data_IF_392021351861
#
_entry.id   IF_392021351861
#
_cell.length_a   1.000
_cell.length_b   1.000
_cell.length_c   1.000
_cell.angle_alpha   90.00
_cell.angle_beta   90.00
_cell.angle_gamma   90.00
#
_symmetry.space_group_name_H-M   'P 1'
#
loop_
_entity.id
_entity.type
_entity.pdbx_description
1 polymer ?
#
# COMPACT_ATOMS: atom_id res chain seq x y z
N UNK A 1 -14.21 29.08 75.64
CA UNK A 1 -14.78 28.63 74.25
C UNK A 1 -15.94 27.75 74.46
N UNK A 2 -17.26 28.38 73.97
CA UNK A 2 -18.15 27.11 74.36
C UNK A 2 -18.37 25.57 73.07
N UNK A 3 -18.54 25.07 73.61
CA UNK A 3 -18.93 23.83 72.80
C UNK A 3 -19.32 23.97 71.55
N UNK A 4 -20.68 24.72 71.77
CA UNK A 4 -21.88 24.97 70.45
C UNK A 4 -20.77 25.61 69.12
N UNK A 5 -19.93 26.29 69.64
CA UNK A 5 -19.60 26.82 69.01
C UNK A 5 -18.38 26.69 67.98
N UNK A 6 -17.99 25.41 68.38
CA UNK A 6 -17.02 24.53 67.99
C UNK A 6 -17.76 23.77 66.76
N UNK A 7 -19.22 22.99 67.80
CA UNK A 7 -19.77 22.12 66.81
C UNK A 7 -20.32 22.79 65.64
N UNK A 8 -20.72 23.90 66.22
CA UNK A 8 -21.68 24.93 64.65
C UNK A 8 -20.32 24.98 63.33
N UNK A 9 -19.72 25.55 63.69
CA UNK A 9 -18.23 26.04 62.93
C UNK A 9 -17.81 24.53 62.43
N UNK A 10 -17.85 23.62 62.89
CA UNK A 10 -17.56 21.84 62.58
C UNK A 10 -18.01 21.99 61.52
N UNK A 11 -19.81 21.60 61.54
CA UNK A 11 -20.50 21.27 60.51
C UNK A 11 -20.95 22.53 59.39
N UNK A 12 -20.42 23.67 60.13
CA UNK A 12 -20.25 24.62 58.52
C UNK A 12 -18.53 24.40 57.39
N UNK A 13 -17.91 23.93 57.73
CA UNK A 13 -16.66 23.40 57.54
C UNK A 13 -16.89 22.50 56.86
N UNK A 14 -17.91 21.52 57.33
CA UNK A 14 -18.08 19.71 56.62
C UNK A 14 -18.95 20.28 55.32
N UNK A 15 -20.25 21.25 55.11
CA UNK A 15 -20.89 21.65 54.51
C UNK A 15 -19.93 22.13 52.97
N UNK A 16 -18.82 22.91 54.17
CA UNK A 16 -18.11 24.12 52.84
C UNK A 16 -17.60 23.05 51.74
N UNK A 17 -17.32 22.40 52.44
CA UNK A 17 -15.61 20.86 52.07
C UNK A 17 -16.80 20.20 51.01
N UNK A 18 -18.11 19.37 51.39
CA UNK A 18 -19.20 19.16 50.39
C UNK A 18 -19.06 19.83 49.12
N UNK A 19 -19.57 21.02 49.57
CA UNK A 19 -20.21 21.70 48.22
C UNK A 19 -18.72 22.30 46.93
N UNK A 20 -17.75 22.46 48.03
CA UNK A 20 -15.89 21.92 46.82
C UNK A 20 -16.00 21.03 46.33
N UNK A 21 -16.31 20.40 47.01
CA UNK A 21 -16.42 18.69 46.11
C UNK A 21 -16.83 18.51 45.36
N UNK A 22 -18.29 18.84 45.52
CA UNK A 22 -19.16 19.06 44.35
C UNK A 22 -18.99 19.73 43.24
N UNK A 23 -18.85 21.02 43.48
CA UNK A 23 -17.99 21.61 42.36
C UNK A 23 -16.69 21.38 41.45
N UNK A 24 -15.80 20.62 42.20
CA UNK A 24 -14.71 20.43 41.94
C UNK A 24 -15.13 19.27 40.75
N UNK A 25 -15.88 18.12 41.07
CA UNK A 25 -16.47 17.13 40.11
C UNK A 25 -17.29 17.63 39.11
N UNK A 26 -18.12 18.39 39.55
CA UNK A 26 -18.78 18.74 37.95
C UNK A 26 -17.91 19.90 36.92
N UNK A 27 -17.16 20.43 37.22
CA UNK A 27 -15.82 21.14 36.86
C UNK A 27 -15.39 19.79 35.65
N UNK A 28 -14.82 18.68 36.75
CA UNK A 28 -14.12 17.89 35.72
C UNK A 28 -14.96 16.81 34.99
N UNK A 29 -16.18 16.82 35.00
CA UNK A 29 -17.27 15.91 34.33
C UNK A 29 -17.79 16.60 33.12
N UNK A 30 -17.67 17.76 33.12
CA UNK A 30 -17.69 19.13 31.70
C UNK A 30 -16.64 18.87 30.79
N UNK A 31 -14.97 18.63 31.50
CA UNK A 31 -14.27 19.31 30.81
C UNK A 31 -13.93 17.71 30.03
N UNK A 32 -14.43 16.58 30.68
CA UNK A 32 -13.93 14.94 30.08
C UNK A 32 -14.73 14.91 29.37
N UNK A 33 -16.41 15.45 29.04
CA UNK A 33 -17.33 15.72 27.79
C UNK A 33 -16.57 16.16 26.83
N UNK A 34 -15.99 17.83 26.69
CA UNK A 34 -15.54 18.79 26.08
C UNK A 34 -14.45 18.14 25.44
N UNK A 35 -13.02 17.71 26.09
CA UNK A 35 -12.13 17.13 25.86
C UNK A 35 -12.56 15.73 25.03
N UNK A 36 -13.62 14.78 25.26
CA UNK A 36 -13.73 13.84 24.22
C UNK A 36 -14.63 14.46 22.82
N UNK A 37 -15.36 15.12 22.96
CA UNK A 37 -15.90 16.18 21.88
C UNK A 37 -14.55 16.75 20.88
N UNK A 38 -13.69 17.17 21.33
CA UNK A 38 -12.71 17.21 20.78
C UNK A 38 -11.58 16.40 20.20
N UNK A 39 -11.85 15.49 20.88
CA UNK A 39 -10.86 13.81 20.31
C UNK A 39 -11.84 13.47 19.40
N UNK A 40 -13.15 13.61 19.70
CA UNK A 40 -14.18 13.19 18.11
C UNK A 40 -13.70 13.93 16.83
N UNK A 41 -13.86 15.42 17.02
CA UNK A 41 -13.74 16.03 15.90
C UNK A 41 -12.16 15.56 15.34
N UNK A 42 -11.29 15.36 16.26
CA UNK A 42 -10.28 15.24 15.32
C UNK A 42 -10.26 13.91 14.61
N UNK A 43 -10.41 13.14 15.68
CA UNK A 43 -10.36 11.22 15.00
C UNK A 43 -11.36 11.47 13.70
N UNK A 44 -12.30 12.44 13.54
CA UNK A 44 -13.18 12.63 12.34
C UNK A 44 -12.25 13.01 11.29
N UNK A 45 -11.76 14.05 11.95
CA UNK A 45 -10.78 15.27 10.61
C UNK A 45 -9.45 14.30 10.10
N UNK A 46 -8.96 12.72 11.00
CA UNK A 46 -8.10 12.11 10.46
C UNK A 46 -8.39 11.44 10.14
N UNK A 47 -9.21 10.93 10.13
CA UNK A 47 -10.56 9.80 8.88
C UNK A 47 -10.78 10.36 7.81
N UNK A 48 -11.07 11.24 7.47
CA UNK A 48 -11.72 12.08 6.46
C UNK A 48 -10.36 12.20 5.56
N UNK A 49 -9.34 12.75 6.04
CA UNK A 49 -8.24 12.95 5.31
C UNK A 49 -7.43 11.53 4.90
N UNK A 50 -7.66 10.33 5.83
CA UNK A 50 -7.63 9.51 4.99
C UNK A 50 -8.74 8.47 3.93
N UNK A 51 -9.59 8.83 4.32
CA UNK A 51 -10.25 8.63 3.07
C UNK A 51 -10.04 9.44 2.31
N UNK A 52 -9.74 10.87 2.15
CA UNK A 52 -9.37 10.71 0.72
C UNK A 52 -8.28 10.78 0.13
N UNK A 53 -7.12 10.02 0.89
CA UNK A 53 -6.08 9.67 0.31
C UNK A 53 -6.24 8.03 -0.18
N UNK A 54 -7.50 7.43 0.12
CA UNK A 54 -8.00 6.17 -0.34
C UNK A 54 -8.50 6.31 -1.81
N UNK A 55 -9.65 7.67 -1.68
CA UNK A 55 -10.07 7.64 -2.90
C UNK A 55 -9.24 8.40 -4.08
N UNK A 56 -8.28 9.11 -3.96
CA UNK A 56 -7.26 9.89 -4.65
C UNK A 56 -6.22 8.22 -5.00
N UNK A 57 -6.20 7.39 -4.54
CA UNK A 57 -5.44 6.20 -4.45
C UNK A 57 -5.99 5.62 -5.38
N UNK A 58 -7.14 5.06 -5.53
CA UNK A 58 -8.97 4.90 -6.16
C UNK A 58 -8.59 5.21 -7.45
N UNK A 59 -8.72 6.45 -7.48
CA UNK A 59 -8.76 7.13 -8.68
C UNK A 59 -7.21 7.27 -10.07
N UNK A 60 -6.21 7.04 -8.87
CA UNK A 60 -4.81 6.78 -9.47
C UNK A 60 -4.99 5.69 -10.26
N UNK A 61 -5.23 4.40 -9.35
CA UNK A 61 -5.47 2.83 -9.50
C UNK A 61 -6.29 2.79 -11.01
N UNK A 62 -7.48 3.72 -10.94
CA UNK A 62 -8.40 3.55 -12.06
C UNK A 62 -7.69 3.89 -13.53
N UNK A 63 -6.81 5.35 -13.35
CA UNK A 63 -6.22 5.78 -14.11
C UNK A 63 -5.60 4.98 -14.91
N UNK A 64 -4.49 4.69 -14.37
CA UNK A 64 -2.99 3.28 -14.36
C UNK A 64 -3.91 2.16 -15.02
N UNK A 65 -4.93 1.83 -14.55
CA UNK A 65 -5.62 0.36 -15.46
C UNK A 65 -6.40 0.91 -16.44
N UNK A 66 -7.26 2.36 -16.66
CA UNK A 66 -7.32 2.37 -18.22
C UNK A 66 -6.55 2.74 -19.51
N UNK A 67 -5.08 3.40 -18.94
CA UNK A 67 -3.92 3.21 -19.90
C UNK A 67 -3.29 1.82 -20.32
N UNK A 68 -3.39 1.23 -18.76
CA UNK A 68 -2.62 -0.35 -19.34
C UNK A 68 -3.50 -0.98 -19.91
N UNK A 69 -5.12 -0.60 -20.20
CA UNK A 69 -6.32 -1.36 -21.09
C UNK A 69 -5.90 -1.14 -22.45
N UNK A 70 -5.71 0.61 -22.51
CA UNK A 70 -5.31 1.04 -23.47
C UNK A 70 -4.54 0.33 -24.74
N UNK A 71 -3.50 0.29 -24.18
CA UNK A 71 -2.08 -0.20 -24.49
C UNK A 71 -1.58 -1.33 -25.12
N UNK A 72 -2.71 -2.35 -24.19
CA UNK A 72 -2.89 -3.57 -24.48
C UNK A 72 -3.86 -3.58 -25.59
N UNK A 73 -4.76 -3.10 -25.60
CA UNK A 73 -6.13 -2.79 -26.59
C UNK A 73 -4.91 -2.62 -28.23
N UNK A 74 -4.26 -1.64 -28.53
CA UNK A 74 -3.19 -1.10 -29.54
C UNK A 74 -2.57 -2.67 -29.72
N UNK A 75 -1.69 -2.87 -28.62
CA UNK A 75 -0.59 -3.58 -28.89
C UNK A 75 -1.57 -5.57 -29.76
N UNK A 76 -2.71 -5.65 -29.18
CA UNK A 76 -3.63 -6.57 -29.83
C UNK A 76 -4.02 -6.38 -31.51
N UNK A 77 -4.69 -5.28 -31.26
CA UNK A 77 -4.45 -4.85 -32.85
C UNK A 77 -3.31 -4.72 -33.99
N UNK A 78 -2.17 -4.47 -33.25
CA UNK A 78 -0.82 -4.45 -34.17
C UNK A 78 -0.75 -5.75 -34.04
N UNK A 79 -0.34 -6.78 -33.23
CA UNK A 79 -0.36 -8.25 -33.14
C UNK A 79 -1.55 -8.73 -34.63
N UNK A 80 -3.01 -8.22 -34.10
CA UNK A 80 -3.80 -8.79 -35.34
C UNK A 80 -3.15 -8.06 -36.91
N UNK A 81 -2.83 -7.12 -37.19
CA UNK A 81 -2.56 -6.70 -38.39
C UNK A 81 -1.26 -7.49 -38.67
N UNK A 82 -0.25 -7.55 -37.72
CA UNK A 82 1.24 -8.63 -38.20
C UNK A 82 0.26 -9.68 -39.00
N UNK A 83 -0.47 -10.39 -37.69
CA UNK A 83 -0.73 -11.77 -38.20
C UNK A 83 -0.99 -12.26 -39.31
N UNK A 84 -2.27 -11.02 -39.77
CA UNK A 84 -3.04 -10.78 -41.48
C UNK A 84 -2.28 -10.72 -42.03
N UNK A 85 -0.89 -10.16 -41.94
CA UNK A 85 0.32 -9.80 -43.25
C UNK A 85 1.09 -11.07 -43.29
N UNK A 86 1.00 -11.64 -42.38
CA UNK A 86 1.76 -13.46 -42.41
C UNK A 86 0.78 -14.27 -43.22
N UNK A 87 -0.27 -14.11 -42.65
CA UNK A 87 -1.39 -15.00 -43.64
C UNK A 87 -1.32 -14.67 -45.10
N UNK A 88 -1.04 -13.31 -45.37
CA UNK A 88 -1.39 -13.20 -46.87
C UNK A 88 -0.33 -13.54 -47.55
N UNK A 89 0.78 -13.36 -47.16
CA UNK A 89 2.60 -13.85 -47.38
C UNK A 89 2.15 -15.41 -47.97
N UNK A 90 2.29 -16.10 -46.63
CA UNK A 90 1.75 -17.27 -46.69
C UNK A 90 0.41 -18.00 -47.79
N UNK A 91 -0.75 -17.40 -48.11
CA UNK A 91 -2.16 -17.72 -48.75
C UNK A 91 -1.40 -17.00 -50.57
N UNK A 92 -0.52 -16.37 -50.63
CA UNK A 92 0.52 -15.78 -52.27
C UNK A 92 1.24 -17.79 -52.77
N UNK A 93 0.94 -18.11 -53.49
CA UNK A 93 0.69 -18.98 -53.92
C UNK A 93 2.25 -18.29 -54.22
N UNK A 94 3.62 -19.56 -53.77
CA UNK A 94 4.93 -19.45 -54.21
C UNK A 94 5.15 -19.52 -55.61
N UNK A 95 5.03 -18.45 -56.31
CA UNK A 95 5.68 -18.26 -57.73
C UNK A 95 6.77 -18.05 -57.85
N UNK A 96 7.40 -19.52 -57.62
CA UNK A 96 8.65 -19.86 -58.10
C UNK A 96 9.48 -18.94 -59.27
N UNK A 97 10.23 -18.24 -59.22
CA UNK A 97 10.58 -17.65 -60.59
C UNK A 97 11.29 -18.61 -61.40
N UNK A 98 10.63 -18.23 -62.85
CA UNK A 98 11.56 -19.33 -63.23
C UNK A 98 12.81 -19.28 -63.33
N UNK A 99 13.67 -20.04 -63.58
CA UNK A 99 15.73 -20.16 -63.28
C UNK A 99 16.01 -18.65 -64.45
N UNK A 100 16.52 -17.50 -63.89
CA UNK A 100 17.12 -16.56 -65.06
C UNK A 100 18.29 -17.20 -64.88
N UNK A 101 18.81 -17.31 -66.81
CA UNK A 101 19.59 -17.90 -67.08
C UNK A 101 21.04 -16.78 -66.78
N UNK A 102 21.84 -17.77 -65.60
CA UNK A 102 23.18 -17.55 -65.61
C UNK A 102 23.64 -16.40 -66.95
N UNK A 103 24.42 -15.91 -66.84
CA UNK A 103 24.71 -14.66 -67.80
C UNK A 103 26.55 -14.42 -67.01
N UNK A 104 27.60 -14.52 -68.27
CA UNK A 104 28.65 -15.11 -67.39
C UNK A 104 29.45 -13.80 -67.52
N UNK A 105 30.44 -13.95 -66.98
CA UNK A 105 31.54 -13.15 -66.08
C UNK A 105 32.68 -12.40 -67.19
N UNK A 106 32.68 -11.04 -66.75
CA UNK A 106 33.92 -10.01 -67.14
C UNK A 106 34.31 -9.78 -65.73
N UNK A 107 36.02 -10.34 -65.65
CA UNK A 107 37.05 -10.35 -64.64
C UNK A 107 37.96 -9.96 -65.32
N UNK A 108 39.01 -8.60 -64.75
CA UNK A 108 39.86 -9.31 -64.97
C UNK A 108 40.75 -9.07 -63.81
N UNK A 109 41.62 -9.79 -63.63
CA UNK A 109 42.45 -10.42 -62.67
C UNK A 109 43.57 -9.42 -61.79
N UNK A 110 44.01 -9.23 -61.13
CA UNK A 110 44.94 -8.71 -60.71
C UNK A 110 45.34 -8.93 -58.53
N UNK A 111 46.05 -10.27 -58.40
CA UNK A 111 46.56 -10.82 -57.05
C UNK A 111 48.21 -11.00 -57.72
N UNK A 112 48.98 -10.90 -56.56
CA UNK A 112 48.66 -11.56 -54.75
C UNK A 112 49.52 -10.82 -54.10
N UNK A 113 49.06 -10.81 -52.73
CA UNK A 113 49.61 -10.39 -51.49
C UNK A 113 51.13 -10.74 -50.75
N UNK A 114 51.50 -9.98 -50.01
CA UNK A 114 51.44 -10.59 -48.08
C UNK A 114 50.48 -10.33 -47.15
N UNK A 115 49.79 -10.65 -46.21
CA UNK A 115 49.93 -11.24 -44.94
C UNK A 115 50.86 -10.43 -44.14
N UNK A 116 50.22 -9.43 -42.57
CA UNK A 116 49.26 -9.98 -41.53
C UNK A 116 50.12 -8.36 -40.93
N UNK A 117 49.29 -8.15 -39.63
CA UNK A 117 47.88 -8.74 -38.74
C UNK A 117 47.02 -7.68 -38.18
N UNK A 118 45.52 -7.32 -37.75
CA UNK A 118 45.09 -6.94 -37.24
C UNK A 118 45.07 -6.78 -35.74
N UNK A 119 44.70 -4.97 -35.34
CA UNK A 119 43.71 -5.43 -33.65
C UNK A 119 43.06 -4.42 -34.59
N UNK A 120 41.67 -4.17 -32.93
CA UNK A 120 40.15 -4.18 -33.37
C UNK A 120 39.64 -2.30 -32.61
N UNK A 121 39.08 -2.11 -33.44
CA UNK A 121 38.08 -0.71 -33.09
C UNK A 121 38.42 0.01 -32.17
N UNK A 122 37.89 1.59 -32.85
CA UNK A 122 37.70 2.68 -31.80
C UNK A 122 37.27 3.84 -32.67
N UNK A 123 36.12 4.92 -33.06
CA UNK A 123 35.64 4.98 -32.22
C UNK A 123 34.09 5.77 -33.33
N UNK A 124 32.86 5.39 -33.11
CA UNK A 124 32.25 6.73 -32.55
C UNK A 124 30.29 6.23 -32.95
N UNK A 125 29.30 7.18 -32.76
CA UNK A 125 28.79 7.96 -31.68
C UNK A 125 27.80 7.45 -30.86
N UNK A 126 27.67 8.64 -29.71
CA UNK A 126 26.89 9.27 -29.00
C UNK A 126 25.63 8.16 -28.16
N UNK A 127 25.32 9.05 -26.64
CA UNK A 127 24.33 8.69 -25.56
C UNK A 127 23.40 7.23 -25.50
N UNK A 128 22.53 7.29 -24.34
CA UNK A 128 22.57 7.49 -23.16
C UNK A 128 22.25 6.09 -22.09
N UNK A 129 22.34 6.49 -20.59
CA UNK A 129 22.02 5.89 -19.92
C UNK A 129 21.33 4.39 -19.89
N UNK A 130 22.65 3.61 -19.45
CA UNK A 130 21.48 2.24 -18.87
C UNK A 130 22.81 1.57 -17.94
N UNK A 131 22.55 1.28 -16.89
CA UNK A 131 22.34 -0.03 -16.37
C UNK A 131 23.09 -1.26 -16.46
N UNK A 132 24.49 -1.45 -16.29
CA UNK A 132 24.91 -2.61 -15.85
C UNK A 132 26.53 -2.73 -15.31
N UNK A 133 26.76 -2.83 -13.77
CA UNK A 133 27.77 -3.63 -13.97
C UNK A 133 29.33 -3.37 -14.78
N UNK A 134 29.96 -2.72 -13.94
CA UNK A 134 31.16 -3.02 -13.53
C UNK A 134 31.63 -2.87 -12.12
N UNK A 135 31.14 -3.41 -11.31
CA UNK A 135 31.30 -3.38 -9.67
C UNK A 135 32.53 -3.96 -10.01
N UNK A 136 33.57 -2.74 -9.73
CA UNK A 136 34.73 -2.53 -9.46
C UNK A 136 35.62 -3.15 -8.49
N UNK A 137 36.81 -4.08 -8.48
CA UNK A 137 37.01 -4.99 -7.45
C UNK A 137 37.65 -4.23 -6.25
N UNK A 138 38.12 -2.79 -6.00
CA UNK A 138 37.86 -1.80 -5.23
C UNK A 138 36.49 -1.74 -4.40
N UNK A 139 34.97 -2.46 -5.10
CA UNK A 139 33.70 -2.01 -4.26
C UNK A 139 33.93 -3.20 -3.93
N UNK A 140 34.56 -4.14 -4.01
CA UNK A 140 34.29 -5.30 -3.28
C UNK A 140 35.46 -6.07 -2.12
N UNK A 141 36.58 -4.96 -2.00
CA UNK A 141 37.45 -4.57 -1.28
C UNK A 141 37.11 -3.73 -0.33
N UNK A 142 36.05 -2.96 -0.20
CA UNK A 142 35.32 -1.73 0.26
C UNK A 142 34.53 -2.60 1.60
N UNK A 143 34.07 -3.51 0.55
CA UNK A 143 32.84 -4.16 1.35
C UNK A 143 33.36 -5.14 2.44
N UNK A 144 34.09 -6.00 2.37
CA UNK A 144 35.39 -7.13 3.04
C UNK A 144 35.98 -6.01 3.91
N UNK A 145 36.49 -5.45 3.80
CA UNK A 145 37.15 -4.60 4.86
C UNK A 145 36.12 -4.08 5.99
N UNK A 146 34.85 -3.91 5.23
CA UNK A 146 33.80 -2.84 6.12
C UNK A 146 33.65 -4.53 7.06
N UNK A 147 33.05 -5.73 6.83
CA UNK A 147 32.46 -6.84 7.27
C UNK A 147 34.12 -7.84 8.09
N UNK A 148 35.08 -7.48 7.65
CA UNK A 148 36.03 -7.76 8.61
C UNK A 148 36.53 -6.71 10.06
N UNK A 149 35.85 -5.52 9.82
CA UNK A 149 35.67 -4.19 11.12
C UNK A 149 34.08 -4.91 11.95
N UNK A 150 33.51 -5.78 11.55
CA UNK A 150 32.22 -6.17 12.26
C UNK A 150 32.65 -6.96 13.72
N UNK A 151 33.05 -6.72 14.61
CA UNK A 151 33.60 -7.81 16.00
C UNK A 151 32.60 -9.23 15.59
N UNK A 152 33.29 -10.18 15.62
CA UNK A 152 32.10 -11.59 15.50
C UNK A 152 31.54 -11.70 16.60
N UNK A 153 31.78 -11.13 17.66
CA UNK A 153 31.33 -11.13 19.22
C UNK A 153 29.90 -9.89 19.26
N UNK A 154 30.11 -9.39 18.41
CA UNK A 154 28.14 -8.24 18.38
C UNK A 154 27.18 -9.08 18.63
N UNK A 155 26.12 -9.36 19.46
CA UNK A 155 24.87 -10.18 19.50
C UNK A 155 24.71 -10.21 17.81
N UNK A 156 23.88 -10.49 16.94
CA UNK A 156 23.34 -10.15 16.19
C UNK A 156 21.80 -9.04 16.60
N UNK A 157 22.08 -8.00 15.46
CA UNK A 157 20.74 -7.02 15.59
C UNK A 157 19.27 -7.96 15.69
N UNK A 158 18.79 -8.35 17.05
CA UNK A 158 17.57 -9.04 16.53
C UNK A 158 16.88 -8.78 15.74
N UNK A 159 16.79 -9.63 14.70
CA UNK A 159 15.78 -10.12 13.87
C UNK A 159 14.27 -9.97 14.81
N UNK A 160 13.82 -8.20 14.34
CA UNK A 160 12.61 -8.01 14.94
C UNK A 160 11.81 -9.35 15.28
N UNK A 161 11.17 -9.96 15.97
CA UNK A 161 10.46 -10.95 16.87
C UNK A 161 9.32 -10.52 16.30
N UNK A 162 8.43 -11.14 15.71
CA UNK A 162 6.91 -10.54 15.59
C UNK A 162 6.33 -10.58 16.64
N UNK A 163 6.02 -9.51 17.10
CA UNK A 163 5.52 -9.37 18.95
C UNK A 163 4.71 -10.09 18.67
N UNK A 164 4.16 -10.89 19.97
CA UNK A 164 2.87 -11.65 19.83
C UNK A 164 1.97 -10.77 19.71
N UNK A 165 0.95 -11.26 19.15
CA UNK A 165 -0.58 -10.23 18.98
C UNK A 165 -0.75 -9.94 20.56
N UNK A 166 -0.93 -8.80 20.58
CA UNK A 166 -1.15 -8.17 22.10
C UNK A 166 -2.92 -8.24 21.50
N UNK A 167 -3.26 -8.93 22.62
CA UNK A 167 -4.81 -9.34 22.84
C UNK A 167 -5.66 -8.20 22.14
N UNK A 168 -6.44 -8.96 21.23
CA UNK A 168 -7.58 -7.95 20.64
C UNK A 168 -8.81 -7.99 21.96
N UNK A 169 -9.28 -6.50 21.85
CA UNK A 169 -10.19 -6.23 22.66
C UNK A 169 -11.28 -6.75 22.70
N UNK A 170 -11.73 -7.92 22.01
CA UNK A 170 -13.01 -8.94 22.21
C UNK A 170 -13.91 -8.93 23.39
N UNK A 171 -13.67 -8.40 24.39
CA UNK A 171 -14.25 -7.80 25.23
C UNK A 171 -14.60 -7.02 25.80
N UNK A 172 -15.06 -6.13 24.30
CA UNK A 172 -16.01 -5.17 25.07
C UNK A 172 -17.29 -4.73 24.25
N UNK A 173 -17.04 -5.87 23.41
CA UNK A 173 -18.50 -6.18 22.43
C UNK A 173 -20.18 -7.15 23.04
N UNK A 174 -20.12 -6.76 24.45
CA UNK A 174 -21.04 -7.38 25.58
C UNK A 174 -21.38 -6.89 26.15
N UNK A 175 -21.28 -4.84 26.32
CA UNK A 175 -21.61 -3.92 27.07
C UNK A 175 -22.96 -3.07 26.11
N UNK A 176 -23.08 -3.42 24.72
CA UNK A 176 -23.51 -2.54 23.74
C UNK A 176 -25.01 -3.19 23.54
N UNK A 177 -25.18 -4.82 23.74
CA UNK A 177 -26.41 -5.54 23.08
C UNK A 177 -28.12 -4.98 24.17
N UNK A 178 -27.45 -5.03 25.69
CA UNK A 178 -28.53 -4.02 26.56
C UNK A 178 -29.35 -2.87 26.23
N UNK A 179 -28.56 -2.02 25.36
CA UNK A 179 -29.04 -1.04 25.09
C UNK A 179 -30.29 -0.76 23.89
N UNK A 180 -30.50 -1.62 23.37
CA UNK A 180 -31.53 -1.31 21.99
C UNK A 180 -32.48 -2.51 22.46
N UNK A 181 -33.09 -3.40 23.21
CA UNK A 181 -33.81 -3.44 23.73
C UNK A 181 -34.54 -2.69 24.40
N UNK A 182 -35.49 -2.43 23.93
CA UNK A 182 -36.84 -1.59 24.24
C UNK A 182 -37.92 -2.29 25.80
N UNK A 183 -38.31 -1.55 26.16
CA UNK A 183 -39.44 -2.80 27.08
C UNK A 183 -40.49 -3.56 26.44
N UNK A 184 -40.10 -5.09 26.46
CA UNK A 184 -41.00 -5.83 26.27
C UNK A 184 -42.31 -5.86 25.95
N UNK A 185 -42.79 -5.90 24.63
CA UNK A 185 -44.58 -5.40 25.03
C UNK A 185 -44.91 -6.94 25.22
N UNK A 186 -46.42 -6.51 26.35
CA UNK A 186 -47.19 -7.90 26.74
C UNK A 186 -47.42 -8.47 25.72
N UNK A 187 -47.49 -9.50 25.79
CA UNK A 187 -48.24 -10.65 25.03
C UNK A 187 -49.59 -10.82 24.62
N UNK A 188 -49.97 -10.35 23.01
CA UNK A 188 -50.94 -10.37 22.72
C UNK A 188 -51.95 -11.39 22.78
N UNK A 189 -52.89 -11.02 23.19
CA UNK A 189 -53.69 -12.40 23.12
C UNK A 189 -54.23 -12.84 22.07
N UNK A 190 -54.17 -14.01 21.67
CA UNK A 190 -54.12 -14.93 20.77
C UNK A 190 -55.29 -14.55 19.70
N UNK A 191 -55.65 -14.87 18.48
CA UNK A 191 -56.48 -14.67 17.67
C UNK A 191 -56.93 -15.99 17.31
N UNK A 192 -58.17 -16.39 18.02
CA UNK A 192 -58.96 -16.98 17.70
C UNK A 192 -59.59 -17.21 16.38
N UNK A 193 -58.98 -17.97 15.25
CA UNK A 193 -59.67 -17.81 13.91
C UNK A 193 -58.77 -18.79 12.87
N UNK A 194 -59.19 -20.24 13.47
CA UNK A 194 -59.72 -21.75 12.60
C UNK A 194 -60.31 -22.83 13.37
N UNK A 195 -61.78 -22.63 12.96
CA UNK A 195 -62.46 -23.97 13.25
C UNK A 195 -63.23 -23.62 13.11
N UNK A 196 -63.71 -24.49 12.11
CA UNK A 196 -64.48 -25.67 11.82
C UNK A 196 -66.07 -25.70 11.16
N UNK A 197 -66.38 -25.54 10.28
CA UNK A 197 -67.32 -26.32 9.08
C UNK A 197 -69.06 -25.32 8.82
#
# INVERSE_FOLDING_TARGET
MSVTAIALNGLLAILLLIALAFGWRLERRLKALRDSHEGFAKAVADLDRAAQRAEQGLADLRAATDEAADTLADRITQAKALAAQLDERLDLPMVTPPPAASRPAARPAAEPRPVTPRPIRAGEPETPTETSRRLRAEDFERLLDREARIPRDAPPPSAARPSAPKETPRSRARIDDDLFDGPEDPPRPGSNLRGRR
#
